data_IF_051343089981
#
_entry.id   IF_051343089981
#
_cell.length_a   1.000
_cell.length_b   1.000
_cell.length_c   1.000
_cell.angle_alpha   90.00
_cell.angle_beta   90.00
_cell.angle_gamma   90.00
#
_symmetry.space_group_name_H-M   'P 1'
#
loop_
_entity.id
_entity.type
_entity.pdbx_description
1 polymer ?
#
# COMPACT_ATOMS: atom_id res chain seq x y z
N UNK A 1 5.44 -21.46 -17.23
CA UNK A 1 5.69 -19.85 -18.43
C UNK A 1 6.56 -18.83 -17.84
N UNK A 2 7.15 -18.44 -18.84
CA UNK A 2 8.12 -17.10 -17.98
C UNK A 2 7.40 -15.77 -17.50
N UNK A 3 7.17 -15.27 -16.47
CA UNK A 3 6.39 -14.57 -16.10
C UNK A 3 7.22 -13.33 -16.00
N UNK A 4 8.11 -13.54 -16.66
CA UNK A 4 9.31 -12.40 -16.82
C UNK A 4 9.21 -11.35 -17.75
N UNK A 5 8.51 -11.69 -18.58
CA UNK A 5 7.64 -10.58 -19.98
C UNK A 5 6.42 -10.11 -19.70
N UNK A 6 5.87 -9.99 -18.10
CA UNK A 6 5.03 -9.55 -18.30
C UNK A 6 4.79 -7.93 -17.99
N UNK A 7 3.49 -7.84 -18.62
CA UNK A 7 3.98 -5.77 -18.43
C UNK A 7 2.47 -5.50 -17.69
N UNK A 8 1.61 -6.22 -17.63
CA UNK A 8 0.35 -5.59 -16.92
C UNK A 8 -0.04 -7.18 -15.76
N UNK A 9 -0.26 -6.69 -14.84
CA UNK A 9 -0.92 -7.47 -13.41
C UNK A 9 -2.16 -6.54 -12.85
N UNK A 10 -3.04 -7.29 -13.09
CA UNK A 10 -4.53 -6.62 -12.56
C UNK A 10 -5.00 -8.09 -11.29
N UNK A 11 -4.86 -7.24 -10.13
CA UNK A 11 -5.17 -7.95 -9.09
C UNK A 11 -6.22 -7.20 -8.05
N UNK A 12 -6.31 -5.96 -8.79
CA UNK A 12 -7.50 -5.15 -7.90
C UNK A 12 -9.20 -5.92 -8.13
N UNK A 13 -9.46 -5.34 -6.86
CA UNK A 13 -10.94 -6.08 -6.65
C UNK A 13 -11.32 -7.35 -5.98
N UNK A 14 -10.27 -7.62 -5.80
CA UNK A 14 -10.13 -9.36 -5.15
C UNK A 14 -10.23 -9.01 -2.98
N UNK A 15 -9.75 -10.03 -2.58
CA UNK A 15 -9.88 -9.89 -1.14
C UNK A 15 -8.19 -10.03 -0.42
N UNK A 16 -7.46 -9.90 -1.15
CA UNK A 16 -5.88 -9.69 -0.85
C UNK A 16 -5.49 -9.49 0.88
N UNK A 17 -4.91 -9.93 1.35
CA UNK A 17 -5.05 -9.25 2.83
C UNK A 17 -3.60 -9.12 2.63
N UNK A 18 -2.64 -9.39 2.07
CA UNK A 18 -1.24 -9.66 2.42
C UNK A 18 -0.44 -10.02 0.88
N UNK A 19 0.98 -9.28 0.43
CA UNK A 19 1.48 -9.52 -0.78
C UNK A 19 3.02 -9.92 -0.43
N UNK A 20 3.88 -10.65 -0.13
CA UNK A 20 5.16 -11.28 0.50
C UNK A 20 5.95 -9.78 -0.79
N UNK A 21 6.67 -9.83 0.58
CA UNK A 21 7.72 -8.42 -0.15
C UNK A 21 8.73 -8.61 -1.19
N UNK A 22 9.06 -9.62 -1.64
CA UNK A 22 9.59 -10.43 -3.15
C UNK A 22 8.75 -10.64 -4.22
N UNK A 23 7.51 -10.51 -4.09
CA UNK A 23 6.06 -10.98 -4.95
C UNK A 23 6.29 -10.68 -6.48
N UNK A 24 6.83 -9.14 -6.89
CA UNK A 24 6.74 -8.73 -8.15
C UNK A 24 8.40 -8.55 -8.23
N UNK A 25 8.94 -8.71 -7.11
CA UNK A 25 10.49 -8.39 -8.16
C UNK A 25 10.90 -9.10 -8.81
N UNK A 26 10.76 -10.14 -9.44
CA UNK A 26 11.03 -11.19 -10.77
C UNK A 26 10.32 -10.58 -11.69
N UNK A 27 9.20 -9.89 -11.80
CA UNK A 27 8.63 -8.60 -12.56
C UNK A 27 9.38 -7.92 -13.40
N UNK A 28 10.07 -7.86 -13.59
CA UNK A 28 11.38 -6.79 -14.23
C UNK A 28 10.47 -6.08 -15.02
N UNK A 29 9.96 -6.43 -16.15
CA UNK A 29 9.07 -6.12 -17.45
C UNK A 29 7.47 -5.47 -17.04
N UNK A 30 7.27 -5.37 -15.65
CA UNK A 30 5.99 -5.03 -15.46
C UNK A 30 5.73 -3.27 -15.70
N UNK A 31 4.70 -3.24 -16.12
CA UNK A 31 4.38 -1.07 -16.80
C UNK A 31 3.50 -0.83 -16.10
N UNK A 32 2.30 -2.08 -15.44
CA UNK A 32 1.23 -1.84 -14.74
C UNK A 32 0.48 -2.80 -13.90
N UNK A 33 0.39 -1.93 -12.56
CA UNK A 33 0.38 -2.68 -11.47
C UNK A 33 -1.25 -2.86 -11.14
N UNK A 34 -2.39 -2.97 -10.51
CA UNK A 34 -3.47 -2.78 -10.10
C UNK A 34 -3.59 -3.57 -8.88
N UNK A 35 -3.83 -3.34 -7.69
CA UNK A 35 -3.88 -3.83 -6.69
C UNK A 35 -5.08 -2.85 -5.69
N UNK A 36 -5.43 -2.00 -6.61
CA UNK A 36 -6.70 -1.25 -5.71
C UNK A 36 -7.61 -2.29 -5.18
N UNK A 37 -8.94 -1.62 -4.72
CA UNK A 37 -10.26 -2.54 -3.58
C UNK A 37 -9.54 -3.98 -3.54
N UNK A 38 -8.59 -4.01 -2.65
CA UNK A 38 -8.16 -4.99 -1.99
C UNK A 38 -8.10 -4.69 0.10
N UNK A 39 -8.17 -5.88 0.78
CA UNK A 39 -7.76 -5.81 1.95
C UNK A 39 -6.27 -5.47 2.44
N UNK A 40 -5.52 -4.56 1.83
CA UNK A 40 -4.23 -4.39 2.09
C UNK A 40 -3.65 -3.29 2.92
N UNK A 41 -3.03 -3.29 4.34
CA UNK A 41 -2.51 -2.46 5.22
C UNK A 41 -1.41 -1.68 5.18
N UNK A 42 -0.29 -2.51 4.68
CA UNK A 42 0.40 -2.63 4.46
C UNK A 42 1.48 -3.13 3.08
N UNK A 43 2.32 -2.91 2.65
CA UNK A 43 3.23 -3.66 1.03
C UNK A 43 4.97 -2.43 1.44
N UNK A 44 5.45 -3.45 1.00
CA UNK A 44 7.32 -3.19 0.60
C UNK A 44 7.40 -2.33 -0.45
N UNK A 45 7.12 -0.94 -0.56
CA UNK A 45 7.82 -0.49 -1.93
C UNK A 45 8.94 -0.48 -2.71
N UNK A 46 9.72 -1.52 -1.98
CA UNK A 46 11.22 -1.70 -2.29
C UNK A 46 10.88 -2.91 -3.67
N UNK A 47 9.75 -3.44 -3.63
CA UNK A 47 9.80 -5.01 -4.15
C UNK A 47 9.07 -3.66 -5.76
N UNK A 48 8.84 -2.86 -6.34
CA UNK A 48 8.33 -1.79 -6.72
C UNK A 48 9.12 -2.16 -8.17
N UNK A 49 9.40 -2.47 -9.53
CA UNK A 49 10.06 -2.33 -10.63
C UNK A 49 10.20 -1.02 -11.02
N UNK A 50 11.58 -0.65 -11.39
CA UNK A 50 11.81 0.83 -12.15
C UNK A 50 11.02 0.85 -13.52
N UNK A 51 10.68 -0.35 -13.53
CA UNK A 51 10.05 -0.02 -15.46
C UNK A 51 8.73 0.23 -15.31
N UNK A 52 7.64 0.00 -13.95
CA UNK A 52 6.54 0.71 -14.01
C UNK A 52 6.35 1.82 -14.28
N UNK A 53 4.80 2.42 -14.70
CA UNK A 53 4.71 3.36 -15.18
C UNK A 53 3.38 3.79 -14.99
N UNK A 54 2.24 2.91 -14.32
CA UNK A 54 0.77 2.87 -13.58
C UNK A 54 0.98 2.13 -12.91
N UNK A 55 0.47 2.46 -11.34
CA UNK A 55 0.49 1.51 -10.13
C UNK A 55 -0.82 2.19 -9.38
N UNK A 56 -1.93 1.03 -9.02
CA UNK A 56 -3.11 1.74 -8.43
C UNK A 56 -3.11 0.49 -7.16
N UNK A 57 -3.31 1.64 -6.49
CA UNK A 57 -3.22 1.43 -4.48
C UNK A 57 -4.24 1.91 -3.75
N UNK A 58 -5.55 2.36 -4.05
CA UNK A 58 -6.49 3.20 -4.05
C UNK A 58 -7.31 1.94 -2.98
N UNK A 59 -8.32 2.39 -2.34
CA UNK A 59 -9.00 2.17 -2.08
C UNK A 59 -8.82 0.52 -0.92
N UNK A 60 -7.79 0.68 -0.36
CA UNK A 60 -7.18 -0.21 0.59
C UNK A 60 -6.91 0.32 2.06
N UNK A 61 -6.85 -0.69 3.19
CA UNK A 61 -7.17 -0.14 4.69
C UNK A 61 -5.81 0.10 4.88
N UNK A 62 -5.23 0.95 4.29
CA UNK A 62 -3.31 1.24 4.64
C UNK A 62 -3.51 1.70 5.79
N UNK A 63 -2.10 1.28 6.37
CA UNK A 63 -1.64 1.50 7.74
C UNK A 63 -1.57 3.45 7.88
N UNK A 64 -2.08 3.71 8.74
CA UNK A 64 -1.92 5.40 9.44
C UNK A 64 -0.32 5.30 10.70
N UNK A 65 -0.03 4.60 10.48
CA UNK A 65 1.43 4.35 11.01
C UNK A 65 2.81 5.24 10.28
N UNK A 66 3.17 6.19 11.29
CA UNK A 66 3.85 7.04 10.69
C UNK A 66 5.22 6.35 10.00
N UNK A 67 5.74 5.85 10.30
CA UNK A 67 6.76 4.54 9.59
C UNK A 67 6.11 3.99 8.31
N UNK A 68 4.93 4.02 8.49
CA UNK A 68 4.50 3.51 6.80
C UNK A 68 4.20 4.98 6.08
N UNK A 69 3.45 5.96 6.62
CA UNK A 69 3.20 7.16 5.63
C UNK A 69 4.72 7.72 5.28
N UNK A 70 5.45 7.52 6.35
CA UNK A 70 6.97 7.96 5.41
C UNK A 70 7.54 7.59 4.32
N UNK A 71 7.45 5.97 4.58
CA UNK A 71 7.76 5.09 3.48
C UNK A 71 6.89 5.53 2.16
N UNK A 72 5.85 5.30 1.99
CA UNK A 72 4.69 5.87 1.39
C UNK A 72 5.23 7.40 0.66
N UNK A 73 4.90 8.82 1.46
CA UNK A 73 5.49 9.61 0.59
C UNK A 73 6.57 9.69 0.46
N UNK A 74 8.05 9.04 0.90
CA UNK A 74 9.19 8.74 0.00
C UNK A 74 9.15 8.16 -1.25
N UNK A 75 8.12 7.57 -1.09
CA UNK A 75 8.24 6.68 -2.61
C UNK A 75 7.16 7.05 -3.82
N UNK A 76 5.94 8.29 -3.24
CA UNK A 76 5.30 8.79 -3.93
C UNK A 76 6.25 10.52 -4.79
N UNK A 77 7.20 10.72 -4.15
CA UNK A 77 8.17 11.49 -4.45
C UNK A 77 9.26 11.57 -5.46
N UNK A 78 9.92 10.02 -5.39
CA UNK A 78 10.81 9.76 -5.82
C UNK A 78 10.25 9.63 -7.48
N UNK A 79 8.92 8.96 -7.24
CA UNK A 79 8.22 8.16 -8.36
C UNK A 79 7.28 8.78 -9.63
N UNK A 80 5.82 9.21 -8.57
CA UNK A 80 5.14 10.04 -9.26
C UNK A 80 5.38 11.69 -9.63
N UNK A 81 5.61 12.38 -8.46
CA UNK A 81 6.08 13.64 -8.37
C UNK A 81 7.19 13.87 -9.18
N UNK A 82 8.08 13.62 -9.00
CA UNK A 82 9.07 13.58 -10.41
C UNK A 82 8.50 12.70 -12.00
N UNK A 83 7.04 12.51 -11.90
CA UNK A 83 6.84 12.34 -12.80
C UNK A 83 7.11 10.59 -13.75
N UNK A 84 7.50 10.34 -13.09
CA UNK A 84 8.00 8.21 -13.72
C UNK A 84 6.82 7.62 -13.29
N UNK A 85 6.03 8.18 -12.59
CA UNK A 85 5.31 6.82 -12.61
C UNK A 85 3.60 7.41 -11.96
N UNK A 86 2.16 7.21 -12.65
CA UNK A 86 1.14 7.39 -12.51
C UNK A 86 0.44 6.35 -10.99
N UNK A 87 0.21 7.23 -10.10
CA UNK A 87 -0.58 6.89 -9.11
C UNK A 87 -2.24 7.16 -8.53
N UNK A 88 -2.94 6.69 -8.11
CA UNK A 88 -4.32 7.17 -7.72
C UNK A 88 -4.53 7.55 -6.46
N UNK A 89 -3.44 8.29 -6.23
CA UNK A 89 -3.46 9.21 -4.86
C UNK A 89 -4.40 9.99 -4.11
N UNK A 90 -5.37 10.01 -4.55
CA UNK A 90 -6.82 10.40 -4.73
C UNK A 90 -7.37 10.00 -3.81
N UNK A 91 -7.32 8.58 -3.65
CA UNK A 91 -7.79 7.15 -3.42
C UNK A 91 -7.06 6.33 -2.29
N UNK A 92 -5.95 7.13 -2.13
CA UNK A 92 -5.17 7.03 -1.11
C UNK A 92 -5.36 7.20 0.43
N UNK A 93 -6.31 6.29 1.28
CA UNK A 93 -6.53 7.02 2.77
C UNK A 93 -5.88 5.77 3.87
N UNK A 94 -5.38 6.29 4.87
CA UNK A 94 -5.71 5.23 5.89
C UNK A 94 -6.81 4.94 6.41
N UNK A 95 -6.80 3.72 7.63
CA UNK A 95 -8.03 3.91 8.67
C UNK A 95 -7.58 4.19 9.72
N UNK A 96 -8.33 5.27 10.19
CA UNK A 96 -8.08 5.09 12.15
C UNK A 96 -9.15 4.62 12.92
N UNK A 97 -8.99 3.77 13.66
CA UNK A 97 -9.81 3.36 14.73
C UNK A 97 -11.74 2.65 13.96
N UNK A 98 -11.40 2.42 12.72
CA UNK A 98 -12.89 1.62 12.26
C UNK A 98 -13.70 2.28 11.71
N UNK A 99 -13.79 3.76 12.29
CA UNK A 99 -15.02 4.28 11.64
C UNK A 99 -14.82 5.39 10.13
N UNK A 100 -15.29 4.46 9.44
CA UNK A 100 -15.29 4.94 7.81
C UNK A 100 -14.41 5.43 7.48
N UNK A 101 -13.84 5.21 6.21
CA UNK A 101 -13.07 6.18 4.80
C UNK A 101 -13.42 7.65 5.37
N UNK A 102 -12.68 8.31 6.33
CA UNK A 102 -12.97 9.73 6.57
C UNK A 102 -12.04 10.67 4.93
N UNK A 103 -12.70 11.11 4.24
CA UNK A 103 -12.32 11.68 3.26
C UNK A 103 -11.05 12.89 3.56
N UNK A 104 -11.24 13.39 4.44
CA UNK A 104 -10.23 14.29 5.18
C UNK A 104 -8.86 13.45 5.59
N UNK A 105 -8.73 12.24 5.51
CA UNK A 105 -7.79 11.89 5.80
C UNK A 105 -6.45 11.14 4.83
N UNK A 106 -6.33 12.04 3.68
CA UNK A 106 -5.38 11.68 2.65
C UNK A 106 -4.21 11.16 3.21
N UNK A 107 -3.73 10.26 2.77
CA UNK A 107 -1.75 9.95 3.16
C UNK A 107 -1.48 10.56 2.73
N UNK A 108 -1.48 11.37 1.82
CA UNK A 108 -0.65 12.68 1.02
C UNK A 108 -0.54 13.66 1.69
N UNK A 109 -1.77 14.46 2.62
CA UNK A 109 -2.04 15.79 3.13
C UNK A 109 -1.16 15.28 4.23
N UNK A 110 -0.48 14.23 4.82
CA UNK A 110 0.28 14.25 6.42
C UNK A 110 1.50 14.65 6.05
N UNK A 111 1.95 15.94 6.86
CA UNK A 111 3.03 16.58 7.27
C UNK A 111 4.04 16.05 8.10
N UNK A 112 5.52 15.81 7.87
CA UNK A 112 6.38 15.67 8.85
C UNK A 112 6.47 15.89 10.67
N UNK A 113 5.40 17.03 10.19
CA UNK A 113 5.02 17.72 11.80
C UNK A 113 3.63 17.23 12.81
N UNK A 114 2.63 16.47 11.74
CA UNK A 114 1.74 15.66 12.42
C UNK A 114 2.11 13.83 12.56
N UNK A 115 3.69 13.87 12.55
CA UNK A 115 4.35 13.20 12.60
C UNK A 115 5.02 13.15 14.05
N UNK A 116 4.80 14.39 14.31
CA UNK A 116 6.07 14.92 15.35
C UNK A 116 5.91 15.40 16.65
N UNK A 117 4.39 15.28 17.03
CA UNK A 117 3.90 15.50 18.34
C UNK A 117 4.54 14.92 19.56
N UNK A 118 4.34 15.38 20.80
CA UNK A 118 4.64 15.37 21.91
C UNK A 118 4.69 13.95 22.51
N UNK A 119 4.60 12.94 21.60
CA UNK A 119 4.28 11.76 22.08
C UNK A 119 5.05 10.86 21.01
N UNK A 120 6.81 11.04 21.24
CA UNK A 120 7.57 10.28 20.46
C UNK A 120 7.68 9.03 21.16
N UNK A 121 6.37 8.44 22.36
CA UNK A 121 6.19 7.24 22.51
C UNK A 121 4.90 6.21 22.41
N UNK A 122 4.33 7.25 21.87
CA UNK A 122 2.86 6.87 21.08
C UNK A 122 2.23 7.01 19.70
N UNK A 123 2.72 6.09 18.49
CA UNK A 123 1.99 5.76 17.78
C UNK A 123 2.31 4.23 17.27
N UNK A 124 2.99 3.27 18.50
CA UNK A 124 2.42 2.56 18.80
C UNK A 124 0.82 2.27 18.89
N UNK A 125 -0.40 1.78 18.04
CA UNK A 125 -1.74 1.42 18.55
C UNK A 125 -0.95 0.02 18.31
N UNK A 126 -0.71 -0.22 19.52
CA UNK A 126 -1.03 -2.19 19.71
C UNK A 126 -2.44 -2.02 19.23
N UNK A 127 -2.09 -2.77 18.42
CA UNK A 127 -3.80 -3.32 17.89
C UNK A 127 -3.54 -4.69 18.69
N UNK A 128 -3.74 -4.75 19.86
CA UNK A 128 -4.33 -6.70 20.62
C UNK A 128 -4.92 -7.05 19.30
N UNK A 129 -4.89 -8.31 19.27
CA UNK A 129 -5.50 -8.77 17.92
C UNK A 129 -7.26 -8.95 18.74
N UNK A 130 -8.05 -8.13 18.45
CA UNK A 130 -9.02 -8.96 18.29
C UNK A 130 -9.38 -9.94 18.13
N UNK A 131 -9.27 -11.39 18.19
CA UNK A 131 -9.77 -12.38 17.97
C UNK A 131 -10.94 -12.58 17.71
N UNK A 132 -11.39 -11.72 16.18
CA UNK A 132 -12.42 -12.04 15.69
C UNK A 132 -12.06 -13.16 14.66
N UNK A 133 -11.98 -14.69 15.17
CA UNK A 133 -12.09 -15.64 14.21
C UNK A 133 -13.21 -15.63 13.63
N UNK A 134 -12.94 -14.68 12.53
CA UNK A 134 -13.97 -15.08 11.65
C UNK A 134 -12.91 -15.57 10.05
N UNK A 135 -13.10 -16.56 10.14
CA UNK A 135 -12.33 -17.38 9.09
C UNK A 135 -13.08 -17.00 7.26
N UNK A 136 -12.85 -15.48 6.91
CA UNK A 136 -12.36 -15.27 5.63
C UNK A 136 -11.35 -15.95 5.07
N UNK A 137 -11.38 -17.19 3.94
CA UNK A 137 -10.25 -17.22 3.27
C UNK A 137 -9.79 -15.47 2.51
N UNK A 138 -8.19 -15.79 3.35
CA UNK A 138 -7.56 -14.53 3.47
C UNK A 138 -6.62 -15.04 1.81
N UNK A 139 -6.60 -14.35 0.78
CA UNK A 139 -5.82 -14.34 -0.38
C UNK A 139 -4.19 -14.03 0.05
N UNK A 140 -3.31 -14.73 0.37
CA UNK A 140 -2.34 -13.92 0.34
C UNK A 140 -1.36 -14.43 -0.83
N UNK A 141 -0.93 -13.71 -1.63
CA UNK A 141 -0.02 -13.30 -2.95
C UNK A 141 1.19 -13.45 -2.64
N UNK A 142 1.78 -15.24 -2.54
CA UNK A 142 3.16 -15.17 -2.42
C UNK A 142 3.53 -15.04 -3.85
N UNK A 143 5.77 -15.55 -3.25
CA UNK A 143 6.44 -14.94 -4.39
C UNK A 143 6.29 -15.93 -5.44
N UNK A 144 6.63 -15.75 -6.37
CA UNK A 144 6.20 -16.91 -7.53
C UNK A 144 8.18 -17.09 -7.98
#
# INVERSE_FOLDING_TARGET
>A
ENLVLMRELYLHNNQLTSIHNTTFSTLVALKMLRIDGNLLSVISFSQFSNSLISVRLGRNPWSCECSFLEQLRYWLYENEVKGKLSVDTDHLYCLQNGSHIDDSQQMTSYNSSDCGGEYTERTTLKREPRQSHILVPSLTLGAV
#
